data_IF_835900113042
#
_entry.id   IF_835900113042
#
_cell.length_a   1.000
_cell.length_b   1.000
_cell.length_c   1.000
_cell.angle_alpha   90.00
_cell.angle_beta   90.00
_cell.angle_gamma   90.00
#
_symmetry.space_group_name_H-M   'P 1'
#
loop_
_entity.id
_entity.type
_entity.pdbx_description
1 polymer ?
#
# COMPACT_ATOMS: atom_id res chain seq x y z
N UNK A 1 30.53 -4.05 37.66
CA UNK A 1 29.94 -5.17 38.50
C UNK A 1 28.48 -5.08 39.19
N UNK A 2 27.88 -6.21 39.15
CA UNK A 2 26.63 -6.50 39.76
C UNK A 2 26.70 -7.32 40.61
N UNK A 3 26.21 -7.08 42.12
CA UNK A 3 25.80 -7.76 43.27
C UNK A 3 24.90 -9.03 42.61
N UNK A 4 25.73 -10.26 42.89
CA UNK A 4 25.23 -11.32 43.37
C UNK A 4 24.44 -11.99 44.83
N UNK A 5 23.52 -12.53 45.02
CA UNK A 5 22.83 -12.73 45.96
C UNK A 5 23.79 -13.50 46.71
N UNK A 6 24.73 -13.15 47.83
CA UNK A 6 26.32 -14.14 48.42
C UNK A 6 27.24 -12.73 48.89
N UNK A 7 26.78 -11.46 48.24
CA UNK A 7 27.98 -10.89 48.37
C UNK A 7 29.30 -10.65 48.07
N UNK A 8 28.80 -11.65 46.80
CA UNK A 8 29.95 -11.71 45.35
C UNK A 8 30.09 -10.92 44.57
N UNK A 9 31.15 -10.03 43.70
CA UNK A 9 30.97 -9.50 42.70
C UNK A 9 31.38 -10.16 41.43
N UNK A 10 30.57 -10.09 40.52
CA UNK A 10 30.67 -10.77 39.35
C UNK A 10 31.15 -9.38 38.30
N UNK A 11 32.33 -9.19 37.52
CA UNK A 11 32.61 -8.58 36.37
C UNK A 11 31.73 -9.16 34.86
N UNK A 12 30.92 -8.41 34.85
CA UNK A 12 30.18 -8.47 33.55
C UNK A 12 31.02 -7.56 32.24
N UNK A 13 31.17 -8.74 31.12
CA UNK A 13 31.85 -7.53 30.01
C UNK A 13 30.88 -6.63 29.65
N UNK A 14 31.30 -5.24 29.08
CA UNK A 14 31.02 -4.48 28.42
C UNK A 14 30.64 -4.93 27.43
N UNK A 15 29.23 -4.36 26.62
CA UNK A 15 29.12 -4.42 25.09
C UNK A 15 28.34 -3.14 24.68
N UNK A 16 29.13 -2.75 23.51
CA UNK A 16 28.50 -1.99 22.57
C UNK A 16 27.52 -2.59 21.99
N UNK A 17 26.22 -1.73 21.50
CA UNK A 17 25.08 -2.04 21.16
C UNK A 17 24.69 -1.53 19.81
N UNK A 18 24.64 -2.20 18.66
CA UNK A 18 23.77 -1.12 17.83
C UNK A 18 22.30 -0.34 18.43
N UNK A 19 21.65 0.34 17.50
CA UNK A 19 20.56 1.41 17.97
C UNK A 19 19.56 0.31 17.78
N UNK A 20 19.86 -1.02 16.80
CA UNK A 20 18.58 -1.51 16.02
C UNK A 20 18.28 -2.64 17.62
N UNK A 21 19.55 -3.47 18.33
CA UNK A 21 19.75 -3.97 18.84
C UNK A 21 19.08 -4.02 20.36
N UNK A 22 19.25 -2.36 20.98
CA UNK A 22 18.74 -1.08 21.38
C UNK A 22 17.45 -1.57 21.84
N UNK A 23 16.67 -1.62 19.84
CA UNK A 23 15.18 -0.75 19.92
C UNK A 23 14.69 -2.45 20.72
N UNK A 24 15.67 -3.44 20.19
CA UNK A 24 14.62 -4.90 20.33
C UNK A 24 14.79 -5.37 21.99
N UNK A 25 15.89 -4.76 22.54
CA UNK A 25 16.06 -5.09 23.93
C UNK A 25 14.94 -4.33 24.75
N UNK A 26 14.67 -3.34 24.28
CA UNK A 26 13.55 -2.21 24.85
C UNK A 26 11.86 -3.05 24.55
N UNK A 27 11.98 -3.32 23.18
CA UNK A 27 10.27 -3.65 23.09
C UNK A 27 10.26 -5.11 23.61
N UNK A 28 11.16 -6.33 23.62
CA UNK A 28 11.29 -7.61 23.92
C UNK A 28 11.52 -7.56 26.02
N UNK A 29 11.71 -6.91 26.26
CA UNK A 29 12.73 -7.00 27.96
C UNK A 29 10.96 -7.09 28.81
N UNK A 30 11.45 -7.22 29.88
CA UNK A 30 10.52 -7.64 31.03
C UNK A 30 9.39 -6.12 31.30
N UNK A 31 8.09 -6.34 30.52
CA UNK A 31 7.55 -4.86 30.87
C UNK A 31 6.55 -4.43 32.63
N UNK A 32 7.73 -5.34 33.73
CA UNK A 32 7.36 -5.34 35.10
C UNK A 32 8.75 -4.01 34.99
N UNK A 33 9.47 -3.99 33.77
CA UNK A 33 10.68 -3.08 34.74
C UNK A 33 10.05 -1.69 33.91
N UNK A 34 10.28 -0.49 34.94
CA UNK A 34 9.73 0.89 34.07
C UNK A 34 10.77 1.48 33.02
N UNK A 35 11.63 1.30 33.21
CA UNK A 35 12.38 1.42 31.98
C UNK A 35 12.01 0.61 30.42
N UNK A 36 11.92 -0.66 30.66
CA UNK A 36 11.24 -0.92 29.33
C UNK A 36 9.78 -0.40 29.22
N UNK A 37 8.79 -0.43 30.29
CA UNK A 37 7.65 0.02 29.83
C UNK A 37 7.33 1.40 29.39
N UNK A 38 8.22 2.08 29.69
CA UNK A 38 8.35 3.69 29.50
C UNK A 38 8.81 3.31 27.71
N UNK A 39 9.96 2.70 27.73
CA UNK A 39 10.43 2.72 26.09
C UNK A 39 9.47 1.44 25.37
N UNK A 40 8.48 0.47 25.12
CA UNK A 40 7.27 0.25 25.12
C UNK A 40 6.48 0.77 24.16
N UNK A 41 5.91 2.17 25.55
CA UNK A 41 5.40 3.15 25.22
C UNK A 41 5.57 4.12 24.26
N UNK A 42 6.72 4.66 24.26
CA UNK A 42 7.55 5.34 23.22
C UNK A 42 7.59 4.80 22.01
N UNK A 43 7.85 3.44 21.75
CA UNK A 43 7.82 2.58 20.41
C UNK A 43 5.87 2.85 20.10
N UNK A 44 5.07 2.61 20.62
CA UNK A 44 3.71 2.44 20.33
C UNK A 44 3.00 3.77 19.85
N UNK A 45 3.61 4.94 20.54
CA UNK A 45 3.72 6.38 20.33
C UNK A 45 3.93 6.97 19.07
N UNK A 46 5.07 6.48 18.61
CA UNK A 46 5.92 6.95 17.60
C UNK A 46 5.38 6.11 16.03
N UNK A 47 5.08 4.47 16.31
CA UNK A 47 4.77 3.88 15.39
C UNK A 47 3.22 4.76 14.84
N UNK A 48 2.45 4.64 15.76
CA UNK A 48 1.20 5.37 15.68
C UNK A 48 1.35 6.44 14.87
N UNK A 49 2.23 7.53 15.39
CA UNK A 49 2.69 8.87 14.87
C UNK A 49 3.19 9.02 13.12
N UNK A 50 3.70 8.28 12.88
CA UNK A 50 4.17 7.52 11.64
C UNK A 50 3.00 7.18 10.71
N UNK A 51 2.38 5.42 11.11
CA UNK A 51 1.18 5.48 10.60
C UNK A 51 0.31 6.55 10.08
N UNK A 52 -0.01 7.51 10.80
CA UNK A 52 -0.62 8.75 11.09
C UNK A 52 -0.07 10.07 9.85
N UNK A 53 1.43 10.10 9.85
CA UNK A 53 2.03 10.95 8.87
C UNK A 53 2.21 10.34 7.75
N UNK A 54 1.92 8.80 7.47
CA UNK A 54 1.95 8.46 5.97
C UNK A 54 0.60 8.47 5.39
N UNK A 55 -0.76 8.01 6.30
CA UNK A 55 -1.84 8.30 6.13
C UNK A 55 -2.00 9.84 5.90
N UNK A 56 -1.48 10.60 6.28
CA UNK A 56 -2.01 12.04 5.80
C UNK A 56 -1.10 12.73 4.76
N UNK A 57 -0.14 11.72 4.75
CA UNK A 57 0.88 11.94 3.28
C UNK A 57 -0.08 11.80 2.68
N UNK A 58 -0.43 10.57 2.34
CA UNK A 58 -1.93 10.05 0.75
C UNK A 58 -2.43 11.52 0.98
N UNK A 59 -3.21 11.60 2.15
CA UNK A 59 -4.38 12.73 1.99
C UNK A 59 -4.16 13.75 1.73
N UNK A 60 -3.07 14.34 2.11
CA UNK A 60 -2.44 16.13 1.64
C UNK A 60 -1.98 16.06 0.32
N UNK A 61 -1.62 14.69 -0.68
CA UNK A 61 -1.69 14.96 -1.84
C UNK A 61 -2.53 15.73 -2.48
N UNK A 62 -2.15 16.95 -3.66
CA UNK A 62 -3.58 17.34 -4.73
C UNK A 62 -4.34 16.06 -5.39
N UNK A 63 -5.19 16.65 -5.85
CA UNK A 63 -5.87 15.45 -6.86
C UNK A 63 -5.17 15.46 -7.91
N UNK A 64 -4.22 16.09 -8.45
CA UNK A 64 -3.51 15.21 -9.51
C UNK A 64 -2.32 14.70 -9.50
N UNK A 65 -1.81 14.79 -8.11
CA UNK A 65 -0.43 13.77 -7.47
C UNK A 65 -1.24 12.28 -6.96
N UNK A 66 -2.99 12.34 -6.82
CA UNK A 66 -3.29 10.97 -6.25
C UNK A 66 -3.52 10.38 -7.46
N UNK A 67 -3.88 11.26 -8.69
CA UNK A 67 -4.30 10.68 -9.62
C UNK A 67 -3.32 9.93 -10.61
N UNK A 68 -2.19 11.15 -10.22
CA UNK A 68 -0.58 10.36 -11.12
C UNK A 68 -0.34 8.52 -9.94
N UNK A 69 -0.26 8.75 -8.80
CA UNK A 69 -0.09 8.22 -7.96
C UNK A 69 -0.91 6.85 -8.58
N UNK A 70 -1.99 6.66 -8.19
CA UNK A 70 -3.31 5.40 -8.66
C UNK A 70 -3.17 4.89 -10.34
N UNK A 71 -2.48 5.90 -11.08
CA UNK A 71 -2.33 5.43 -12.24
C UNK A 71 -1.35 4.58 -12.74
N UNK A 72 -0.13 5.16 -11.94
CA UNK A 72 0.91 4.09 -12.13
C UNK A 72 0.94 2.92 -11.74
N UNK A 73 0.08 2.53 -10.26
CA UNK A 73 -0.24 1.00 -9.83
C UNK A 73 -0.89 0.68 -10.86
N UNK A 74 -2.12 1.19 -11.08
CA UNK A 74 -3.05 0.95 -12.23
C UNK A 74 -2.58 0.28 -13.44
N UNK A 75 -1.42 0.73 -14.30
CA UNK A 75 -1.16 0.50 -15.15
C UNK A 75 0.07 -0.96 -14.85
N UNK A 76 0.51 -0.46 -14.07
CA UNK A 76 0.99 -2.00 -13.26
C UNK A 76 0.41 -3.36 -13.38
N UNK A 77 -0.77 -3.31 -12.03
CA UNK A 77 -1.92 -4.02 -12.36
C UNK A 77 -2.38 -4.33 -13.65
N UNK A 78 -2.78 -3.95 -14.41
CA UNK A 78 -3.16 -4.02 -15.56
C UNK A 78 -2.34 -4.80 -16.72
N UNK A 79 -0.99 -4.76 -16.34
CA UNK A 79 -0.30 -5.56 -16.87
C UNK A 79 -0.17 -7.22 -15.89
N UNK A 80 -0.70 -7.52 -15.04
CA UNK A 80 -0.37 -8.36 -14.55
C UNK A 80 -1.98 -9.01 -15.04
N UNK A 81 -3.12 -8.28 -14.71
CA UNK A 81 -4.73 -8.96 -15.29
C UNK A 81 -4.53 -9.28 -16.81
N UNK A 82 -3.64 -8.58 -17.45
CA UNK A 82 -3.72 -9.46 -19.01
C UNK A 82 -2.48 -10.59 -18.41
N UNK A 83 -1.53 -10.51 -18.20
CA UNK A 83 -0.85 -11.93 -17.96
C UNK A 83 -2.09 -12.71 -17.10
N UNK A 84 -2.74 -12.66 -16.32
CA UNK A 84 -3.54 -13.35 -15.53
C UNK A 84 -4.78 -14.36 -16.99
N UNK A 85 -5.68 -12.78 -17.58
CA UNK A 85 -6.36 -13.21 -18.75
C UNK A 85 -6.09 -14.29 -19.33
N UNK A 86 -4.44 -13.97 -20.05
CA UNK A 86 -4.04 -15.37 -21.05
C UNK A 86 -3.70 -16.71 -20.29
N UNK A 87 -3.22 -16.82 -19.22
CA UNK A 87 -3.56 -17.65 -18.98
C UNK A 87 -4.84 -18.36 -18.69
N UNK A 88 -6.06 -17.46 -18.79
CA UNK A 88 -7.47 -18.19 -18.64
C UNK A 88 -7.92 -18.45 -20.18
N UNK A 89 -6.77 -18.61 -21.10
CA UNK A 89 -7.39 -18.30 -22.14
C UNK A 89 -7.96 -17.31 -22.91
N UNK A 90 -7.41 -16.19 -22.97
CA UNK A 90 -7.75 -14.72 -23.36
C UNK A 90 -6.29 -14.44 -24.80
N UNK A 91 -6.54 -14.79 -25.66
CA UNK A 91 -5.21 -14.78 -27.00
C UNK A 91 -5.51 -13.89 -27.79
N UNK A 92 -6.51 -13.52 -28.53
CA UNK A 92 -6.28 -12.82 -29.45
C UNK A 92 -6.19 -11.09 -29.35
N UNK A 93 -6.08 -10.31 -29.64
CA UNK A 93 -6.63 -8.93 -29.51
C UNK A 93 -7.48 -8.94 -29.20
N UNK A 94 -8.43 -9.17 -30.57
CA UNK A 94 -9.96 -9.07 -30.05
C UNK A 94 -10.38 -9.52 -28.49
N UNK A 95 -9.95 -10.60 -27.95
CA UNK A 95 -10.32 -10.89 -26.45
C UNK A 95 -10.20 -9.92 -26.03
N UNK A 96 -9.16 -9.65 -25.76
CA UNK A 96 -8.87 -8.65 -24.64
C UNK A 96 -9.69 -7.53 -25.03
N UNK A 97 -9.55 -6.91 -26.09
CA UNK A 97 -10.61 -5.80 -25.88
C UNK A 97 -12.28 -6.24 -25.23
N UNK A 98 -12.48 -7.26 -25.87
CA UNK A 98 -13.39 -7.44 -25.40
C UNK A 98 -13.92 -8.29 -24.09
N UNK A 99 -12.41 -8.65 -23.11
CA UNK A 99 -12.17 -8.15 -21.59
C UNK A 99 -12.61 -7.33 -21.03
N UNK A 100 -11.50 -6.26 -21.62
CA UNK A 100 -11.65 -5.07 -20.84
C UNK A 100 -12.82 -4.40 -21.27
N UNK A 101 -13.61 -4.39 -21.82
CA UNK A 101 -15.22 -3.97 -22.10
C UNK A 101 -15.86 -4.56 -21.28
N UNK A 102 -15.70 -5.76 -21.10
CA UNK A 102 -16.71 -6.32 -19.77
C UNK A 102 -16.28 -5.95 -18.54
N UNK A 103 -14.78 -5.95 -18.23
CA UNK A 103 -14.37 -5.11 -16.71
C UNK A 103 -15.32 -3.68 -16.60
N UNK A 104 -15.37 -2.64 -17.67
CA UNK A 104 -15.67 -2.10 -17.24
C UNK A 104 -17.61 -1.90 -17.32
N UNK A 105 -18.06 -2.76 -18.11
CA UNK A 105 -19.48 -3.04 -17.77
C UNK A 105 -19.84 -3.57 -16.72
N UNK A 106 -18.85 -4.08 -15.72
CA UNK A 106 -18.65 -4.74 -14.41
C UNK A 106 -19.00 -3.63 -13.09
N UNK A 107 -18.08 -2.48 -13.66
CA UNK A 107 -17.71 -1.56 -12.95
C UNK A 107 -18.56 -0.30 -13.05
N UNK A 108 -19.03 -0.55 -14.27
CA UNK A 108 -20.14 0.99 -14.56
C UNK A 108 -21.63 0.52 -14.77
N UNK A 109 -22.07 -0.10 -14.43
CA UNK A 109 -23.73 -0.69 -14.42
C UNK A 109 -23.86 -1.15 -15.76
N UNK A 110 -23.33 -1.72 -16.27
CA UNK A 110 -23.38 -2.11 -17.91
C UNK A 110 -23.15 -1.55 -19.11
N UNK A 111 -22.18 -0.28 -18.67
CA UNK A 111 -21.75 0.70 -19.45
C UNK A 111 -20.72 0.28 -19.90
N UNK A 112 -20.06 -0.01 -21.56
CA UNK A 112 -18.76 -0.29 -22.14
C UNK A 112 -18.13 1.22 -22.04
N UNK A 113 -17.12 0.64 -22.87
CA UNK A 113 -15.97 1.91 -23.52
C UNK A 113 -16.72 2.51 -24.32
N UNK A 114 -17.59 2.47 -25.39
CA UNK A 114 -17.90 3.22 -26.20
C UNK A 114 -18.88 4.22 -24.90
N UNK A 115 -19.51 3.87 -24.04
CA UNK A 115 -20.95 4.61 -23.71
C UNK A 115 -20.46 5.27 -22.84
N UNK A 116 -19.27 5.00 -21.93
CA UNK A 116 -18.13 5.97 -20.79
C UNK A 116 -17.66 6.95 -21.68
N UNK A 117 -16.74 6.61 -23.05
CA UNK A 117 -16.81 8.27 -23.57
C UNK A 117 -17.22 8.68 -24.37
N UNK A 118 -18.93 8.21 -24.35
CA UNK A 118 -20.15 9.53 -24.51
C UNK A 118 -20.33 10.03 -23.58
N UNK A 119 -20.49 9.42 -22.47
CA UNK A 119 -20.96 10.06 -21.03
C UNK A 119 -20.02 10.64 -20.42
N UNK A 120 -18.85 11.20 -20.56
CA UNK A 120 -17.49 11.55 -20.43
C UNK A 120 -17.06 12.61 -21.53
N UNK A 121 -17.51 12.54 -22.70
CA UNK A 121 -17.38 13.80 -23.70
C UNK A 121 -15.85 13.81 -24.22
N UNK A 122 -15.53 12.31 -24.43
CA UNK A 122 -13.84 11.89 -24.89
C UNK A 122 -14.29 11.53 -26.16
N UNK A 123 -13.22 12.31 -26.83
CA UNK A 123 -12.79 12.05 -27.80
C UNK A 123 -12.16 10.98 -28.43
N UNK A 124 -12.42 10.26 -29.43
CA UNK A 124 -12.20 8.91 -29.94
C UNK A 124 -10.35 8.59 -29.30
N UNK A 125 -9.56 9.37 -29.30
CA UNK A 125 -8.55 9.33 -28.86
C UNK A 125 -8.01 9.22 -27.85
N UNK A 126 -8.86 9.84 -26.98
CA UNK A 126 -8.51 10.09 -25.75
C UNK A 126 -8.62 8.77 -24.89
N UNK A 127 -7.43 8.63 -23.76
CA UNK A 127 -7.93 7.36 -22.88
C UNK A 127 -8.53 7.42 -21.72
N UNK A 128 -10.14 6.73 -21.40
CA UNK A 128 -10.49 7.28 -20.53
C UNK A 128 -9.53 7.29 -19.32
N UNK A 129 -8.88 6.42 -18.63
CA UNK A 129 -8.03 6.50 -17.50
C UNK A 129 -7.47 8.09 -17.63
N UNK A 130 -7.07 8.41 -18.84
CA UNK A 130 -6.55 9.62 -18.41
C UNK A 130 -7.19 11.15 -17.98
N UNK A 131 -8.63 10.65 -17.97
CA UNK A 131 -10.06 12.01 -17.32
C UNK A 131 -10.31 10.95 -16.72
N UNK A 132 -10.07 10.04 -15.61
CA UNK A 132 -10.62 9.97 -14.42
C UNK A 132 -10.46 10.98 -13.18
N UNK A 133 -10.81 10.99 -12.18
CA UNK A 133 -10.26 11.76 -11.05
C UNK A 133 -9.59 10.01 -9.79
N UNK A 134 -9.18 10.67 -8.69
CA UNK A 134 -8.26 9.56 -8.21
C UNK A 134 -9.38 8.55 -7.68
N UNK A 135 -10.50 9.11 -7.04
CA UNK A 135 -11.65 8.13 -6.32
C UNK A 135 -12.08 6.74 -7.54
N UNK A 136 -12.82 6.98 -9.03
CA UNK A 136 -12.66 6.57 -10.21
C UNK A 136 -11.73 5.84 -10.81
N UNK A 137 -10.32 6.11 -10.17
CA UNK A 137 -9.58 5.59 -10.91
C UNK A 137 -8.78 4.55 -9.71
N UNK A 138 -8.86 4.64 -8.67
CA UNK A 138 -9.31 3.80 -7.29
C UNK A 138 -9.92 2.93 -7.29
N UNK A 139 -11.50 3.09 -7.97
CA UNK A 139 -12.13 1.93 -8.24
C UNK A 139 -11.66 1.07 -9.67
N UNK A 140 -11.49 1.50 -10.35
CA UNK A 140 -10.68 0.93 -11.67
C UNK A 140 -9.38 -0.28 -11.08
N UNK A 141 -8.44 0.59 -10.10
CA UNK A 141 -7.44 -0.17 -9.59
C UNK A 141 -7.97 -1.61 -8.63
N UNK A 142 -8.65 -1.21 -7.84
CA UNK A 142 -9.39 -2.47 -7.26
C UNK A 142 -9.84 -3.16 -7.97
N UNK A 143 -10.67 -3.57 -9.14
CA UNK A 143 -10.97 -4.16 -10.24
C UNK A 143 -9.87 -4.92 -11.15
N UNK A 144 -8.79 -4.38 -11.12
CA UNK A 144 -7.81 -4.89 -11.84
C UNK A 144 -6.74 -5.56 -10.86
N UNK A 145 -7.22 -5.41 -9.34
CA UNK A 145 -6.45 -6.02 -8.78
C UNK A 145 -7.06 -7.62 -8.22
N UNK A 146 -8.32 -7.80 -8.59
CA UNK A 146 -8.65 -8.95 -8.30
C UNK A 146 -8.76 -10.04 -9.09
N UNK A 147 -7.34 -10.17 -9.58
CA UNK A 147 -7.09 -11.41 -10.54
C UNK A 147 -7.11 -12.69 -10.25
#
# INVERSE_FOLDING_TARGET
MVEIGSGVKRELPDIRLSRYACYLIVQNGDPGKPVIANGQTYFAMQTRRQELADDTSFARLSEDEKRLAIRNELAQHNTYLAAAAKVAGVEMPMDYAIFQDHGYKGLYGGLGVKEIHARKRLKKSQKILDHMGSTELAANLFRATQA
#
